data_IF_750781487546
#
_entry.id   IF_750781487546
#
_cell.length_a   1.000
_cell.length_b   1.000
_cell.length_c   1.000
_cell.angle_alpha   90.00
_cell.angle_beta   90.00
_cell.angle_gamma   90.00
#
_symmetry.space_group_name_H-M   'P 1'
#
loop_
_entity.id
_entity.type
_entity.pdbx_description
1 polymer ?
#
# COMPACT_ATOMS: atom_id res chain seq x y z
N UNK A 1 -13.16 -26.97 -17.81
CA UNK A 1 -12.55 -27.03 -16.04
C UNK A 1 -13.19 -25.42 -15.41
N UNK A 2 -14.08 -25.71 -14.46
CA UNK A 2 -14.59 -24.08 -13.81
C UNK A 2 -13.51 -23.29 -13.17
N UNK A 3 -12.21 -24.05 -13.49
CA UNK A 3 -11.03 -23.53 -13.01
C UNK A 3 -10.43 -22.20 -13.80
N UNK A 4 -10.08 -22.43 -15.37
CA UNK A 4 -10.12 -21.47 -16.32
C UNK A 4 -10.69 -19.42 -15.67
N UNK A 5 -12.26 -19.89 -15.90
CA UNK A 5 -13.01 -18.86 -15.65
C UNK A 5 -12.77 -17.83 -14.10
N UNK A 6 -12.78 -18.67 -13.22
CA UNK A 6 -12.70 -18.02 -12.03
C UNK A 6 -10.94 -17.27 -11.46
N UNK A 7 -9.90 -18.02 -12.43
CA UNK A 7 -8.37 -17.41 -12.63
C UNK A 7 -8.54 -16.53 -13.38
N UNK A 8 -8.67 -15.93 -14.65
CA UNK A 8 -9.45 -15.30 -15.89
C UNK A 8 -10.06 -13.90 -15.03
N UNK A 9 -10.90 -14.29 -14.07
CA UNK A 9 -11.75 -13.10 -13.12
C UNK A 9 -10.67 -12.70 -12.77
N UNK A 10 -9.90 -13.04 -11.40
CA UNK A 10 -8.86 -12.83 -10.81
C UNK A 10 -8.06 -12.11 -11.72
N UNK A 11 -6.79 -12.70 -12.31
CA UNK A 11 -6.22 -11.93 -13.29
C UNK A 11 -7.13 -10.27 -13.72
N UNK A 12 -8.34 -10.31 -14.35
CA UNK A 12 -8.65 -9.41 -14.94
C UNK A 12 -8.77 -8.30 -13.72
N UNK A 13 -9.43 -8.82 -12.75
CA UNK A 13 -9.59 -7.62 -10.88
C UNK A 13 -8.60 -7.04 -10.60
N UNK A 14 -7.29 -7.86 -11.16
CA UNK A 14 -6.06 -7.53 -10.55
C UNK A 14 -5.20 -6.71 -11.36
N UNK A 15 -5.68 -6.87 -12.78
CA UNK A 15 -4.92 -5.67 -13.91
C UNK A 15 -6.35 -4.39 -13.46
N UNK A 16 -7.37 -4.97 -12.89
CA UNK A 16 -8.18 -3.38 -13.14
C UNK A 16 -8.10 -2.43 -11.69
N UNK A 17 -7.90 -3.40 -10.43
CA UNK A 17 -7.31 -2.90 -9.17
C UNK A 17 -5.68 -2.20 -9.44
N UNK A 18 -4.41 -2.78 -9.81
CA UNK A 18 -3.46 -2.04 -10.45
C UNK A 18 -3.52 -0.94 -11.27
N UNK A 19 -4.47 -0.36 -11.65
CA UNK A 19 -5.00 0.88 -12.92
C UNK A 19 -5.25 1.92 -11.40
N UNK A 20 -6.09 1.33 -10.94
CA UNK A 20 -6.99 2.50 -9.88
C UNK A 20 -5.94 2.81 -8.43
N UNK A 21 -4.63 1.55 -8.54
CA UNK A 21 -4.01 1.86 -7.03
C UNK A 21 -2.60 3.19 -7.87
N UNK A 22 -2.19 2.59 -8.88
CA UNK A 22 -1.26 3.87 -10.18
C UNK A 22 -2.02 5.11 -9.80
N UNK A 23 -3.26 5.20 -9.76
CA UNK A 23 -3.86 6.86 -9.38
C UNK A 23 -3.77 7.13 -8.41
N UNK A 24 -4.38 6.35 -7.02
CA UNK A 24 -5.05 6.79 -5.97
C UNK A 24 -3.72 6.03 -4.45
N UNK A 25 -2.71 5.17 -5.00
CA UNK A 25 -2.10 4.71 -4.17
C UNK A 25 -2.52 4.07 -2.65
N UNK A 26 -3.92 3.49 -2.47
CA UNK A 26 -4.39 3.66 -1.35
C UNK A 26 -4.35 1.81 -0.67
N UNK A 27 -3.84 2.39 0.39
CA UNK A 27 -3.25 1.40 0.81
C UNK A 27 -4.43 0.07 1.04
N UNK A 28 -6.05 0.38 0.84
CA UNK A 28 -6.70 -1.10 0.46
C UNK A 28 -7.04 -1.61 -0.51
N UNK A 29 -6.36 -0.40 -1.48
CA UNK A 29 -5.97 -1.33 -3.29
C UNK A 29 -4.68 -2.32 -3.12
N UNK A 30 -3.50 -2.03 -2.30
CA UNK A 30 -2.73 -2.95 -2.30
C UNK A 30 -3.41 -4.24 -2.05
N UNK A 31 -3.49 -4.27 -1.00
CA UNK A 31 -4.28 -5.19 0.28
C UNK A 31 -4.93 -6.06 -0.64
N UNK A 32 -5.96 -5.64 -1.22
CA UNK A 32 -7.17 -6.23 -2.27
C UNK A 32 -6.40 -7.08 -3.27
N UNK A 33 -5.13 -6.29 -4.36
CA UNK A 33 -4.35 -7.13 -5.23
C UNK A 33 -3.85 -8.27 -4.35
N UNK A 34 -2.99 -7.86 -3.56
CA UNK A 34 -2.46 -9.05 -2.50
C UNK A 34 -3.17 -10.20 -2.26
N UNK A 35 -4.29 -10.08 -1.71
CA UNK A 35 -5.66 -10.89 -1.56
C UNK A 35 -5.67 -11.74 -2.92
N UNK A 36 -5.76 -10.85 -3.77
CA UNK A 36 -6.15 -11.81 -4.99
C UNK A 36 -5.15 -12.87 -6.08
N UNK A 37 -3.73 -12.28 -5.21
CA UNK A 37 -3.17 -12.82 -5.29
C UNK A 37 -2.64 -14.33 -4.98
N UNK A 38 -2.72 -14.14 -3.81
CA UNK A 38 -3.44 -15.99 -2.58
C UNK A 38 -4.24 -16.13 -3.26
N UNK A 39 -5.69 -15.60 -3.86
CA UNK A 39 -6.59 -16.73 -4.03
C UNK A 39 -6.44 -17.13 -5.41
N UNK A 40 -5.34 -16.72 -6.63
CA UNK A 40 -4.12 -17.36 -7.34
C UNK A 40 -3.28 -18.42 -7.20
N UNK A 41 -2.83 -18.04 -6.06
CA UNK A 41 -2.01 -19.01 -5.46
C UNK A 41 -2.71 -20.58 -5.19
N UNK A 42 -3.68 -20.48 -4.44
CA UNK A 42 -4.20 -21.49 -3.59
C UNK A 42 -5.04 -22.91 -4.81
N UNK A 43 -5.64 -21.58 -6.09
CA UNK A 43 -6.28 -22.22 -6.95
C UNK A 43 -4.67 -22.95 -8.38
N UNK A 44 -3.81 -22.47 -7.58
CA UNK A 44 -2.75 -23.34 -8.51
C UNK A 44 -2.40 -24.63 -8.66
N UNK A 45 -2.77 -25.26 -9.31
CA UNK A 45 -1.96 -27.03 -9.61
C UNK A 45 -0.54 -26.62 -9.52
N UNK A 46 0.02 -25.91 -10.91
CA UNK A 46 1.21 -25.84 -11.12
C UNK A 46 2.29 -25.33 -9.75
N UNK A 47 3.21 -25.92 -9.21
CA UNK A 47 3.87 -25.06 -8.24
C UNK A 47 4.87 -23.90 -8.88
N UNK A 48 5.31 -23.81 -9.85
CA UNK A 48 6.07 -22.52 -10.55
C UNK A 48 5.10 -21.24 -10.27
N UNK A 49 3.93 -21.50 -10.50
CA UNK A 49 2.84 -20.50 -10.81
C UNK A 49 1.93 -20.13 -9.63
N UNK A 50 2.36 -20.76 -8.28
CA UNK A 50 2.26 -20.75 -7.25
C UNK A 50 3.00 -20.27 -6.43
N UNK A 51 4.15 -20.15 -6.82
CA UNK A 51 5.72 -19.53 -5.70
C UNK A 51 5.50 -18.11 -6.67
N UNK A 52 5.05 -18.09 -8.06
CA UNK A 52 5.40 -16.34 -8.52
C UNK A 52 3.86 -15.98 -7.70
N UNK A 53 2.89 -16.23 -7.60
CA UNK A 53 1.81 -15.55 -6.97
C UNK A 53 1.94 -15.43 -5.50
N UNK A 54 2.46 -16.36 -4.98
CA UNK A 54 2.59 -16.10 -3.15
C UNK A 54 3.91 -14.94 -3.56
N UNK A 55 4.79 -14.82 -4.16
CA UNK A 55 5.79 -13.21 -4.45
C UNK A 55 4.99 -12.70 -4.49
N UNK A 56 4.56 -12.49 -5.80
CA UNK A 56 3.65 -11.28 -5.92
C UNK A 56 2.57 -10.96 -4.64
N UNK A 57 1.95 -11.72 -4.03
CA UNK A 57 0.99 -11.52 -2.96
C UNK A 57 1.78 -10.78 -1.56
N UNK A 58 2.81 -11.16 -1.55
CA UNK A 58 3.95 -10.67 -0.09
C UNK A 58 4.20 -9.30 -0.83
N UNK A 59 4.85 -9.29 -2.47
CA UNK A 59 4.83 -7.60 -2.76
C UNK A 59 4.06 -6.66 -2.54
N UNK A 60 2.94 -6.50 -2.50
CA UNK A 60 1.55 -5.86 -2.91
C UNK A 60 1.38 -5.81 -1.59
N UNK A 61 1.53 -7.17 -0.27
CA UNK A 61 1.17 -6.94 0.84
C UNK A 61 2.35 -5.80 1.66
N UNK A 62 3.87 -5.78 1.40
CA UNK A 62 4.67 -5.14 1.66
C UNK A 62 4.14 -3.55 1.04
N UNK A 63 3.20 -3.34 0.07
CA UNK A 63 2.90 -1.66 -0.66
C UNK A 63 1.79 -1.37 0.70
N UNK A 64 0.88 -2.39 0.98
CA UNK A 64 -0.17 -1.98 2.07
C UNK A 64 0.51 -1.56 3.36
N UNK A 65 1.64 -2.43 3.79
CA UNK A 65 2.29 -2.04 4.86
C UNK A 65 2.73 -0.69 4.75
N UNK A 66 3.33 -0.16 4.00
CA UNK A 66 3.97 0.90 3.67
C UNK A 66 3.24 2.31 3.43
N UNK A 67 1.83 2.36 2.83
CA UNK A 67 0.87 3.02 2.61
C UNK A 67 0.00 3.06 3.62
N UNK A 68 -0.58 2.04 4.69
CA UNK A 68 -0.90 2.50 6.13
C UNK A 68 0.36 3.22 6.87
N UNK A 69 1.28 2.97 6.67
CA UNK A 69 1.81 3.60 8.05
C UNK A 69 2.10 5.18 7.37
N UNK A 70 1.73 5.28 5.69
CA UNK A 70 1.61 6.51 5.38
C UNK A 70 0.33 7.12 5.36
N UNK A 71 -0.62 6.69 5.66
CA UNK A 71 -2.22 7.34 5.91
C UNK A 71 -2.06 7.23 7.21
N UNK A 72 -1.70 6.74 8.23
CA UNK A 72 -1.58 6.63 9.75
C UNK A 72 -0.75 8.09 10.62
N UNK A 73 0.03 8.38 9.38
CA UNK A 73 1.70 9.45 9.82
C UNK A 73 0.53 11.06 8.66
N UNK A 74 -0.22 11.32 8.54
CA UNK A 74 -0.87 12.55 7.75
C UNK A 74 0.01 13.78 8.23
N UNK A 75 0.34 13.78 9.72
CA UNK A 75 0.28 15.23 9.74
C UNK A 75 1.31 15.32 11.66
N UNK A 76 2.45 14.43 11.90
CA UNK A 76 3.54 14.58 11.97
C UNK A 76 4.81 15.36 11.34
N UNK A 77 4.46 15.99 10.54
CA UNK A 77 5.24 16.68 9.75
C UNK A 77 4.90 18.29 9.29
N UNK A 78 3.99 18.97 10.53
CA UNK A 78 3.31 20.18 10.64
C UNK A 78 4.85 20.36 11.45
N UNK A 79 5.40 21.21 11.30
CA UNK A 79 6.65 21.41 12.22
C UNK A 79 7.95 21.35 12.37
N UNK A 80 8.70 21.09 11.53
CA UNK A 80 10.04 21.21 11.99
C UNK A 80 10.33 22.42 11.82
N UNK A 81 10.54 22.93 13.17
CA UNK A 81 11.14 23.91 13.88
C UNK A 81 11.92 25.17 13.42
N UNK A 82 11.01 25.80 13.02
CA UNK A 82 11.76 27.03 13.12
C UNK A 82 10.94 28.58 14.21
N UNK A 83 11.60 28.38 15.08
CA UNK A 83 11.76 29.67 16.09
C UNK A 83 10.44 30.71 16.51
N UNK A 84 9.55 29.88 17.29
CA UNK A 84 8.52 30.41 17.54
C UNK A 84 9.21 30.64 19.10
N UNK A 85 9.99 29.85 19.78
CA UNK A 85 10.95 29.64 21.24
C UNK A 85 11.98 31.12 20.92
N UNK A 86 12.35 31.75 19.89
CA UNK A 86 13.35 32.00 19.42
C UNK A 86 13.17 33.60 19.59
N UNK A 87 11.60 34.00 18.99
CA UNK A 87 11.36 35.40 18.79
C UNK A 87 11.00 35.73 20.04
N UNK A 88 10.40 35.15 21.07
CA UNK A 88 10.38 35.46 22.48
C UNK A 88 11.18 35.87 23.62
N UNK A 89 12.42 35.41 23.03
CA UNK A 89 13.75 35.18 24.14
C UNK A 89 14.50 36.85 23.36
N UNK A 90 14.38 37.36 22.31
CA UNK A 90 14.37 38.36 22.11
C UNK A 90 13.91 39.98 21.94
N UNK A 91 12.75 39.62 22.73
CA UNK A 91 11.71 41.32 22.64
C UNK A 91 11.54 41.57 24.23
N UNK A 92 12.36 41.21 24.85
CA UNK A 92 12.05 41.79 26.37
C UNK A 92 12.96 42.75 26.51
N UNK A 93 12.08 44.14 27.01
CA UNK A 93 12.90 45.53 27.26
C UNK A 93 13.37 44.71 28.61
N UNK A 94 14.15 45.08 28.90
CA UNK A 94 16.08 45.44 30.14
C UNK A 94 15.11 46.59 30.45
N UNK A 95 14.89 46.28 32.00
CA UNK A 95 14.71 47.54 32.88
C UNK A 95 16.21 48.39 32.95
#
# INVERSE_FOLDING_TARGET
>A
MPDDKEHQLLISAIGYLKIQYAEKQAACLALLIARHYRLLAEASAENHKQINYINQSSTWFYCYLKNREHELEPDLNIGHGDTAIHRLIKNRPHP
#
